data_IF_395743657795
#
_entry.id   IF_395743657795
#
_cell.length_a   1.000
_cell.length_b   1.000
_cell.length_c   1.000
_cell.angle_alpha   90.00
_cell.angle_beta   90.00
_cell.angle_gamma   90.00
#
_symmetry.space_group_name_H-M   'P 1'
#
loop_
_entity.id
_entity.type
_entity.pdbx_description
1 polymer ?
#
# COMPACT_ATOMS: atom_id res chain seq x y z
N UNK A 1 -17.14 62.55 5.68
CA UNK A 1 -15.82 61.49 6.39
C UNK A 1 -16.02 60.57 5.83
N UNK A 2 -16.69 59.80 5.96
CA UNK A 2 -17.37 58.04 5.50
C UNK A 2 -16.70 57.45 4.05
N UNK A 3 -15.93 58.23 3.43
CA UNK A 3 -15.37 57.94 1.85
C UNK A 3 -13.66 57.33 2.45
N UNK A 4 -13.18 58.09 3.27
CA UNK A 4 -11.87 57.07 3.60
C UNK A 4 -11.61 56.34 4.65
N UNK A 5 -13.01 56.01 5.38
CA UNK A 5 -12.49 54.86 6.36
C UNK A 5 -13.31 53.83 5.24
N UNK A 6 -13.67 53.11 4.19
CA UNK A 6 -14.54 52.43 3.63
C UNK A 6 -13.20 51.81 2.98
N UNK A 7 -12.11 52.65 2.19
CA UNK A 7 -10.89 52.19 1.68
C UNK A 7 -10.09 51.77 2.46
N UNK A 8 -10.27 51.94 3.76
CA UNK A 8 -8.91 51.34 4.79
C UNK A 8 -9.70 49.99 5.17
N UNK A 9 -10.89 50.14 5.54
CA UNK A 9 -11.27 48.53 5.77
C UNK A 9 -11.80 47.48 4.73
N UNK A 10 -11.60 48.04 3.21
CA UNK A 10 -11.20 47.04 2.04
C UNK A 10 -9.97 46.94 1.80
N UNK A 11 -8.77 47.42 2.19
CA UNK A 11 -7.78 47.14 2.14
C UNK A 11 -7.23 46.04 3.41
N UNK A 12 -8.01 46.33 4.47
CA UNK A 12 -7.52 45.37 4.98
C UNK A 12 -7.89 44.12 4.87
N UNK A 13 -9.21 43.94 4.40
CA UNK A 13 -10.26 42.62 4.05
C UNK A 13 -8.82 42.20 3.17
N UNK A 14 -8.75 42.93 1.64
CA UNK A 14 -8.18 42.08 0.78
C UNK A 14 -7.19 41.83 1.55
N UNK A 15 -6.24 42.65 2.19
CA UNK A 15 -4.52 42.01 3.07
C UNK A 15 -5.36 40.98 3.77
N UNK A 16 -6.04 40.79 4.44
CA UNK A 16 -6.27 39.39 5.21
C UNK A 16 -6.69 38.28 4.38
N UNK A 17 -7.53 38.70 3.43
CA UNK A 17 -7.46 37.71 2.00
C UNK A 17 -6.44 36.87 1.36
N UNK A 18 -5.33 37.87 1.35
CA UNK A 18 -4.35 37.79 0.49
C UNK A 18 -3.04 36.32 1.59
N UNK A 19 -3.29 37.26 3.12
CA UNK A 19 -3.27 36.28 4.18
C UNK A 19 -3.46 35.01 4.47
N UNK A 20 -4.87 35.21 4.40
CA UNK A 20 -5.29 33.22 4.10
C UNK A 20 -5.02 32.77 3.16
N UNK A 21 -5.26 32.98 1.76
CA UNK A 21 -4.29 32.66 0.56
C UNK A 21 -2.72 32.02 0.90
N UNK A 22 -2.24 32.93 1.36
CA UNK A 22 -0.94 32.52 1.77
C UNK A 22 -0.70 31.59 2.74
N UNK A 23 -1.37 31.47 3.97
CA UNK A 23 -1.30 30.42 5.24
C UNK A 23 -1.73 29.64 4.08
N UNK A 24 -3.14 29.11 3.27
CA UNK A 24 -3.34 28.25 2.85
C UNK A 24 -2.46 27.36 1.62
N UNK A 25 -2.02 27.87 1.50
CA UNK A 25 -0.76 27.60 0.30
C UNK A 25 0.80 27.32 1.31
N UNK A 26 1.03 27.99 2.23
CA UNK A 26 2.09 27.56 3.01
C UNK A 26 2.02 26.35 3.21
N UNK A 27 0.65 26.22 4.04
CA UNK A 27 -0.20 25.01 5.00
C UNK A 27 -0.21 23.56 3.73
N UNK A 28 -0.49 23.94 2.89
CA UNK A 28 -0.45 22.68 1.81
C UNK A 28 0.84 22.44 1.31
N UNK A 29 1.85 23.31 1.34
CA UNK A 29 3.35 22.90 1.01
C UNK A 29 3.94 22.02 1.53
N UNK A 30 3.85 23.02 3.38
CA UNK A 30 5.02 22.75 3.95
C UNK A 30 3.99 21.80 5.12
N UNK A 31 3.02 21.54 4.96
CA UNK A 31 1.92 20.22 5.89
C UNK A 31 2.00 19.20 5.36
N UNK A 32 0.82 19.37 4.13
CA UNK A 32 0.22 18.49 3.92
C UNK A 32 1.07 17.77 2.99
N UNK A 33 1.61 18.43 1.78
CA UNK A 33 2.48 17.64 0.89
C UNK A 33 3.39 16.78 1.94
N UNK A 34 3.83 16.89 2.94
CA UNK A 34 4.99 15.83 3.44
C UNK A 34 4.31 14.83 4.55
N UNK A 35 2.93 14.80 4.03
CA UNK A 35 1.79 14.00 5.17
C UNK A 35 1.83 12.50 4.67
N UNK A 36 2.03 11.52 5.41
CA UNK A 36 1.60 10.16 4.86
C UNK A 36 0.46 9.97 3.80
N UNK A 37 -0.90 10.76 4.84
CA UNK A 37 -1.66 10.77 3.58
C UNK A 37 -1.52 11.61 2.17
N UNK A 38 -0.99 12.12 2.01
CA UNK A 38 -0.73 12.84 0.64
C UNK A 38 0.10 11.67 -0.17
N UNK A 39 1.21 11.12 0.36
CA UNK A 39 1.90 10.15 -0.33
C UNK A 39 0.96 8.85 -1.01
N UNK A 40 -0.01 8.71 0.38
CA UNK A 40 -0.89 7.34 -0.11
C UNK A 40 -1.95 7.98 -1.64
N UNK A 41 -2.01 9.02 -1.09
CA UNK A 41 -2.88 9.63 -2.55
C UNK A 41 -1.89 9.76 -3.64
N UNK A 42 -0.62 9.87 -3.88
CA UNK A 42 -0.24 10.05 -4.98
C UNK A 42 0.62 8.20 -5.12
N UNK A 43 0.43 7.89 -4.31
CA UNK A 43 1.15 6.08 -4.88
C UNK A 43 -0.62 5.89 -5.28
N UNK A 44 -1.95 5.76 -5.16
CA UNK A 44 -3.15 5.60 -5.61
C UNK A 44 -2.97 6.18 -6.84
N UNK A 45 -2.80 7.48 -7.11
CA UNK A 45 -3.06 7.99 -8.57
C UNK A 45 -1.90 7.55 -9.40
N UNK A 46 -0.92 7.06 -9.01
CA UNK A 46 -0.04 7.07 -9.82
C UNK A 46 -0.19 5.45 -10.77
N UNK A 47 -0.86 4.43 -9.36
CA UNK A 47 -0.76 3.27 -9.66
C UNK A 47 -2.18 3.02 -10.56
N UNK A 48 -2.96 4.04 -10.20
CA UNK A 48 -4.40 4.15 -11.13
C UNK A 48 -4.25 4.30 -12.71
N UNK A 49 -3.04 5.55 -12.31
CA UNK A 49 -2.31 5.57 -14.14
C UNK A 49 -1.15 4.42 -14.51
N UNK A 50 -1.08 3.64 -13.99
CA UNK A 50 0.33 2.69 -14.24
C UNK A 50 1.41 3.66 -14.78
N UNK A 51 1.70 4.49 -13.34
CA UNK A 51 2.59 5.08 -13.90
C UNK A 51 4.26 4.79 -12.97
N UNK A 52 4.37 3.62 -13.48
CA UNK A 52 5.60 2.44 -12.99
C UNK A 52 6.49 3.56 -11.97
N UNK A 53 7.04 4.51 -13.03
CA UNK A 53 8.08 5.45 -12.26
C UNK A 53 7.65 5.98 -11.11
N UNK A 54 6.26 6.82 -11.19
CA UNK A 54 5.74 7.18 -9.91
C UNK A 54 5.74 6.47 -8.92
N UNK A 55 4.86 5.28 -9.16
CA UNK A 55 4.63 3.97 -8.16
C UNK A 55 6.11 3.81 -7.37
N UNK A 56 7.00 3.25 -7.96
CA UNK A 56 8.30 3.07 -7.09
C UNK A 56 8.87 4.92 -6.38
N UNK A 57 8.78 5.72 -6.84
CA UNK A 57 8.68 6.71 -5.77
C UNK A 57 7.98 6.72 -4.29
N UNK A 58 7.14 6.59 -4.41
CA UNK A 58 6.17 5.98 -3.23
C UNK A 58 5.60 4.70 -2.30
N UNK A 59 6.41 4.00 -3.07
CA UNK A 59 6.70 2.60 -2.47
C UNK A 59 7.69 2.55 -1.87
N UNK A 60 8.13 1.51 -0.50
CA UNK A 60 9.11 0.71 -0.12
C UNK A 60 9.14 -0.85 -0.18
N UNK A 61 9.76 -1.63 -1.11
CA UNK A 61 9.74 -2.63 -1.12
C UNK A 61 10.75 -3.52 -0.34
N UNK A 62 11.13 -2.67 0.69
CA UNK A 62 12.12 -3.39 1.65
C UNK A 62 11.32 -4.30 2.54
N UNK A 63 12.35 -5.81 2.93
CA UNK A 63 11.10 -6.58 3.56
C UNK A 63 11.63 -8.14 3.54
N UNK A 64 12.18 -8.83 4.56
CA UNK A 64 12.34 -10.49 4.07
C UNK A 64 11.66 -11.18 3.83
N UNK A 65 10.21 -11.19 3.43
CA UNK A 65 9.36 -11.90 2.54
C UNK A 65 9.27 -11.27 1.20
N UNK A 66 9.29 -9.56 0.88
CA UNK A 66 9.06 -8.89 -0.31
C UNK A 66 10.62 -9.72 -0.71
N UNK A 67 11.18 -9.32 -0.36
CA UNK A 67 12.59 -9.68 -1.03
C UNK A 67 13.40 -11.23 -1.66
N UNK A 68 12.15 -12.20 -0.67
CA UNK A 68 12.19 -13.67 -1.07
C UNK A 68 11.58 -13.60 -2.77
N UNK A 69 10.52 -13.07 -2.42
CA UNK A 69 9.67 -13.43 -3.22
C UNK A 69 10.08 -12.42 -4.77
N UNK A 70 10.89 -11.77 -4.52
CA UNK A 70 11.60 -10.72 -5.61
C UNK A 70 12.67 -11.62 -6.28
N UNK A 71 13.58 -12.44 -5.23
CA UNK A 71 14.40 -12.97 -5.43
C UNK A 71 13.96 -14.65 -6.41
N UNK A 72 13.11 -14.92 -5.57
CA UNK A 72 11.88 -15.97 -6.37
C UNK A 72 11.55 -15.88 -8.01
N UNK A 73 11.14 -14.55 -7.64
CA UNK A 73 10.51 -13.76 -8.87
C UNK A 73 12.11 -13.88 -10.15
N UNK A 74 13.27 -13.24 -9.77
CA UNK A 74 14.29 -13.06 -10.76
C UNK A 74 14.97 -14.80 -11.14
N UNK A 75 14.75 -16.02 -10.51
CA UNK A 75 14.80 -16.96 -10.54
C UNK A 75 13.89 -17.55 -11.78
N UNK A 76 12.62 -17.24 -11.48
CA UNK A 76 11.39 -17.76 -12.61
C UNK A 76 11.13 -16.59 -13.54
N UNK A 77 10.86 -16.11 -14.64
CA UNK A 77 10.41 -15.56 -15.52
C UNK A 77 9.04 -15.26 -15.26
N UNK A 78 8.05 -16.25 -15.23
CA UNK A 78 7.04 -16.78 -14.98
C UNK A 78 6.18 -16.25 -13.56
N UNK A 79 7.62 -16.54 -12.89
CA UNK A 79 6.85 -15.46 -11.52
C UNK A 79 7.06 -13.75 -11.37
N UNK A 80 7.24 -13.74 -12.47
CA UNK A 80 7.51 -11.90 -12.51
C UNK A 80 6.16 -11.54 -12.28
N UNK A 81 5.05 -11.69 -12.61
CA UNK A 81 3.66 -11.56 -12.03
C UNK A 81 3.30 -11.22 -10.71
N UNK A 82 4.29 -12.29 -10.18
CA UNK A 82 3.86 -12.14 -8.25
C UNK A 82 4.45 -10.99 -7.55
N UNK A 83 4.79 -9.28 -8.28
CA UNK A 83 4.86 -8.11 -8.05
C UNK A 83 3.50 -7.93 -6.97
N UNK A 84 4.41 -7.90 -5.48
CA UNK A 84 3.40 -7.57 -4.43
C UNK A 84 2.44 -6.30 -4.45
N UNK A 85 3.02 -5.39 -5.33
CA UNK A 85 2.29 -4.01 -5.51
C UNK A 85 0.97 -4.45 -5.80
N UNK A 86 0.87 -5.32 -6.87
CA UNK A 86 -0.55 -5.63 -8.00
C UNK A 86 -1.52 -6.16 -6.92
N UNK A 87 -0.92 -6.85 -5.65
CA UNK A 87 -1.66 -7.50 -5.06
C UNK A 87 -2.22 -6.11 -3.97
N UNK A 88 -1.77 -5.16 -3.42
CA UNK A 88 -1.92 -3.82 -2.80
C UNK A 88 -3.03 -3.02 -3.56
N UNK A 89 -2.62 -2.92 -5.10
CA UNK A 89 -3.60 -2.55 -6.16
C UNK A 89 -4.09 -2.92 -6.69
N UNK A 90 -5.00 -3.56 -6.96
CA UNK A 90 -5.84 -4.69 -7.66
C UNK A 90 -5.90 -3.69 -9.01
N UNK A 91 -5.49 -3.74 -10.61
CA UNK A 91 -5.79 -3.14 -11.61
C UNK A 91 -4.56 -2.43 -11.94
N UNK A 92 -3.37 -2.55 -11.10
CA UNK A 92 -2.19 -1.70 -11.30
C UNK A 92 -1.35 -2.71 -12.47
N UNK A 93 -0.95 -2.55 -13.48
CA UNK A 93 -0.33 -3.02 -15.06
C UNK A 93 -1.48 -4.02 -15.78
N UNK A 94 -1.71 -4.71 -14.79
CA UNK A 94 -3.32 -5.83 -15.24
C UNK A 94 -4.31 -6.10 -14.20
N UNK A 95 -5.31 -6.31 -14.98
CA UNK A 95 -6.99 -6.63 -14.12
C UNK A 95 -6.75 -8.14 -13.35
N UNK A 96 -5.60 -8.83 -13.60
CA UNK A 96 -5.40 -10.26 -13.22
C UNK A 96 -6.51 -10.48 -11.64
N UNK A 97 -5.84 -9.46 -11.01
CA UNK A 97 -6.10 -9.55 -9.44
C UNK A 97 -7.40 -8.62 -9.11
N UNK A 98 -7.92 -8.23 -10.39
CA UNK A 98 -9.58 -7.21 -10.28
C UNK A 98 -9.28 -5.78 -10.87
N UNK A 99 -9.65 -5.14 -10.81
CA UNK A 99 -10.08 -3.73 -11.18
C UNK A 99 -10.62 -3.06 -10.32
N UNK A 100 -8.99 -1.74 -9.56
CA UNK A 100 -10.13 -1.36 -8.64
C UNK A 100 -10.59 0.13 -9.05
N UNK A 101 -11.88 0.00 -8.83
CA UNK A 101 -12.80 1.54 -9.07
C UNK A 101 -12.90 2.55 -8.56
N UNK A 102 -12.58 2.19 -6.96
CA UNK A 102 -13.10 3.47 -6.10
C UNK A 102 -11.56 3.26 -5.10
N UNK A 103 -11.47 4.14 -4.29
CA UNK A 103 -10.52 4.57 -3.24
C UNK A 103 -10.59 5.23 -2.51
N UNK A 104 -10.73 5.22 -1.05
CA UNK A 104 -11.23 5.72 -0.24
C UNK A 104 -10.51 5.85 0.90
N UNK A 105 -9.94 6.75 1.84
CA UNK A 105 -8.96 6.70 2.92
C UNK A 105 -9.38 7.16 4.11
N UNK A 106 -10.20 6.35 4.83
CA UNK A 106 -11.44 6.95 5.94
C UNK A 106 -10.48 7.66 7.29
N UNK A 107 -9.45 7.43 7.72
CA UNK A 107 -8.23 7.55 8.48
C UNK A 107 -7.02 7.65 8.40
N UNK A 108 -6.31 8.32 9.19
CA UNK A 108 -4.72 8.09 9.13
C UNK A 108 -4.29 8.44 10.11
N UNK A 109 -3.88 7.07 11.25
CA UNK A 109 -2.61 7.51 12.32
C UNK A 109 -1.61 7.48 12.34
N UNK A 110 -0.82 8.20 12.69
CA UNK A 110 0.84 8.75 12.69
C UNK A 110 1.38 8.07 14.15
N UNK A 111 2.55 7.09 14.30
CA UNK A 111 3.12 6.62 15.00
C UNK A 111 4.46 6.82 15.12
N UNK A 112 5.35 8.28 15.49
CA UNK A 112 6.41 8.30 15.37
C UNK A 112 6.90 8.43 13.41
N UNK A 113 7.82 7.28 13.50
CA UNK A 113 7.86 7.42 11.67
C UNK A 113 7.43 6.49 11.04
N UNK A 114 6.23 5.78 11.88
CA UNK A 114 5.15 4.25 11.23
C UNK A 114 3.83 5.54 10.90
N UNK A 115 2.51 5.16 9.88
CA UNK A 115 1.54 5.47 9.73
C UNK A 115 0.79 4.00 9.63
N UNK A 116 -0.33 4.65 9.78
CA UNK A 116 -1.38 3.51 9.67
C UNK A 116 -2.85 4.17 8.61
N UNK A 117 -3.03 4.12 7.33
CA UNK A 117 -4.49 4.25 7.19
C UNK A 117 -4.97 3.35 6.86
N UNK A 118 -6.84 3.66 7.15
CA UNK A 118 -7.58 2.51 6.82
C UNK A 118 -8.17 2.97 5.62
N UNK A 119 -8.27 1.93 4.63
CA UNK A 119 -8.72 2.19 2.79
C UNK A 119 -9.82 1.67 2.89
N UNK A 120 -10.80 2.09 2.18
CA UNK A 120 -11.60 0.96 1.48
C UNK A 120 -11.99 1.13 0.05
N UNK A 121 -11.58 0.39 -0.17
CA UNK A 121 -11.61 -0.02 -2.00
C UNK A 121 -13.17 -0.39 -2.46
N UNK A 122 -13.44 -0.44 -3.45
CA UNK A 122 -14.18 -0.90 -4.26
C UNK A 122 -13.61 -1.35 -5.63
N UNK A 123 -13.24 -3.01 -5.68
CA UNK A 123 -12.28 -3.60 -6.65
C UNK A 123 -13.62 -4.47 -7.85
N UNK A 124 -13.47 -4.42 -9.09
CA UNK A 124 -14.43 -5.37 -9.74
C UNK A 124 -13.54 -6.71 -10.02
N UNK A 125 -14.28 -8.00 -9.48
CA UNK A 125 -13.35 -8.77 -9.94
C UNK A 125 -14.41 -9.70 -10.31
N UNK A 126 -14.31 -10.60 -11.66
CA UNK A 126 -14.77 -11.53 -12.34
C UNK A 126 -16.39 -10.92 -12.74
N UNK A 127 -16.44 -9.52 -13.42
CA UNK A 127 -17.69 -8.77 -12.73
C UNK A 127 -18.78 -8.70 -11.85
N UNK A 128 -17.94 -9.01 -10.81
CA UNK A 128 -18.86 -8.33 -9.72
C UNK A 128 -18.12 -7.33 -9.01
N UNK A 129 -18.48 -6.26 -8.18
CA UNK A 129 -17.82 -5.44 -7.55
C UNK A 129 -17.62 -5.84 -5.82
N UNK A 130 -16.73 -6.23 -5.69
CA UNK A 130 -16.54 -6.57 -3.83
C UNK A 130 -15.67 -4.91 -3.47
N UNK A 131 -16.44 -4.76 -1.81
CA UNK A 131 -15.65 -4.15 -1.27
C UNK A 131 -14.59 -4.58 0.13
N UNK A 132 -13.40 -4.22 -0.20
CA UNK A 132 -11.98 -4.21 0.65
C UNK A 132 -11.69 -3.38 1.53
N UNK A 133 -11.32 -3.60 3.03
CA UNK A 133 -11.10 -2.50 4.19
C UNK A 133 -9.76 -2.81 4.59
N UNK A 134 -8.29 -2.63 3.42
CA UNK A 134 -7.06 -2.95 4.21
C UNK A 134 -6.39 -1.87 4.92
N UNK A 135 -5.63 -2.10 5.80
CA UNK A 135 -4.64 -1.12 6.38
C UNK A 135 -3.28 -0.83 5.05
N UNK A 136 -2.96 -0.22 4.79
CA UNK A 136 -2.35 0.58 4.27
C UNK A 136 -0.81 1.04 5.33
N UNK A 137 0.58 0.00 5.66
CA UNK A 137 1.06 0.76 6.69
C UNK A 137 2.16 1.77 5.61
N UNK A 138 2.85 3.08 6.31
CA UNK A 138 3.46 3.94 5.65
C UNK A 138 4.55 4.06 6.59
N UNK A 139 6.26 4.16 5.55
CA UNK A 139 7.09 4.35 6.68
C UNK A 139 7.89 5.64 6.24
N UNK A 140 8.34 6.70 7.17
CA UNK A 140 8.94 7.88 6.96
C UNK A 140 10.45 7.41 6.33
N UNK A 141 11.00 7.98 5.47
CA UNK A 141 12.44 7.95 4.71
C UNK A 141 12.89 9.09 4.39
N UNK A 142 13.92 9.49 4.24
CA UNK A 142 14.75 10.51 4.22
C UNK A 142 14.19 11.14 3.11
N UNK A 143 13.32 10.10 1.98
CA UNK A 143 12.68 11.27 0.59
C UNK A 143 11.34 11.70 0.79
N UNK A 144 11.16 11.15 2.18
CA UNK A 144 9.15 11.26 2.42
C UNK A 144 8.99 9.64 3.01
N UNK A 145 7.34 9.80 2.84
CA UNK A 145 6.09 9.04 3.35
C UNK A 145 6.39 7.73 2.34
N UNK A 146 6.60 6.51 2.20
CA UNK A 146 6.83 5.54 1.37
C UNK A 146 5.45 4.67 2.10
N UNK A 147 4.84 3.98 1.30
CA UNK A 147 4.18 2.92 0.94
C UNK A 147 4.92 1.29 1.56
N UNK A 148 5.31 0.90 2.78
CA UNK A 148 5.85 0.27 3.15
C UNK A 148 4.95 -1.48 2.64
N UNK A 149 5.44 -2.01 1.58
CA UNK A 149 4.42 -2.85 0.63
C UNK A 149 4.83 -4.49 1.69
N UNK A 150 5.40 -5.05 2.71
CA UNK A 150 5.55 -6.28 3.27
C UNK A 150 4.08 -6.09 4.43
N UNK A 151 4.27 -4.70 5.26
CA UNK A 151 3.50 -4.47 6.15
C UNK A 151 2.18 -4.38 5.68
N UNK A 152 1.85 -3.78 4.14
CA UNK A 152 0.59 -3.31 3.61
C UNK A 152 -0.09 -4.92 3.45
N UNK A 153 0.34 -5.61 2.96
CA UNK A 153 0.12 -6.54 1.79
C UNK A 153 0.07 -8.09 3.06
N UNK A 154 1.03 -8.26 3.35
CA UNK A 154 1.03 -9.03 4.97
C UNK A 154 0.16 -8.99 5.78
N UNK A 155 0.20 -7.55 6.47
CA UNK A 155 -0.67 -6.94 7.34
C UNK A 155 -2.45 -6.95 7.60
N UNK A 156 -2.42 -6.88 6.02
CA UNK A 156 -3.84 -6.74 5.40
C UNK A 156 -4.29 -7.96 4.76
N UNK A 157 -3.77 -9.04 4.77
CA UNK A 157 -3.72 -10.05 4.24
C UNK A 157 -5.40 -10.90 3.83
N UNK A 158 -5.92 -10.82 4.68
CA UNK A 158 -7.16 -11.46 4.29
C UNK A 158 -8.10 -10.20 3.37
N UNK A 159 -7.66 -9.22 3.24
CA UNK A 159 -8.28 -8.16 2.69
C UNK A 159 -8.29 -8.19 1.35
N UNK A 160 -6.86 -8.44 1.40
CA UNK A 160 -6.54 -8.53 -0.46
C UNK A 160 -6.48 -10.07 -1.12
N UNK A 161 -6.34 -10.52 -0.58
CA UNK A 161 -6.56 -12.30 -0.81
C UNK A 161 -7.91 -12.98 -0.16
N UNK A 162 -8.56 -13.59 -1.28
CA UNK A 162 -10.10 -13.62 -1.08
C UNK A 162 -10.23 -15.05 -0.25
N UNK A 163 -11.01 -15.64 0.72
CA UNK A 163 -11.63 -17.11 0.70
C UNK A 163 -10.79 -17.77 -0.63
N UNK A 164 -11.24 -17.58 -1.32
CA UNK A 164 -11.11 -19.24 -2.81
C UNK A 164 -8.94 -18.95 -2.97
N UNK A 165 -8.69 -17.78 -3.03
CA UNK A 165 -7.75 -17.21 -3.34
C UNK A 165 -6.97 -18.17 -2.65
N UNK A 166 -6.75 -18.01 -1.16
CA UNK A 166 -6.07 -18.89 0.12
C UNK A 166 -6.51 -19.72 -0.08
N UNK A 167 -7.35 -20.72 -0.47
CA UNK A 167 -7.42 -21.99 -0.67
C UNK A 167 -6.64 -23.06 -1.94
N UNK A 168 -6.70 -21.85 -2.60
CA UNK A 168 -5.91 -22.12 -4.10
C UNK A 168 -4.43 -21.79 -3.48
N UNK A 169 -3.90 -21.00 -2.60
CA UNK A 169 -2.63 -20.99 -2.73
C UNK A 169 -1.95 -22.03 -1.43
N UNK A 170 -3.08 -22.22 -0.59
CA UNK A 170 -2.75 -23.62 0.14
C UNK A 170 -1.96 -24.93 -0.36
N UNK A 171 -3.14 -24.63 -1.80
CA UNK A 171 -2.92 -26.43 -2.52
C UNK A 171 -1.78 -26.10 -3.21
N UNK A 172 -1.38 -24.65 -3.82
CA UNK A 172 0.06 -25.07 -4.45
C UNK A 172 1.18 -24.59 -3.38
N UNK A 173 1.14 -24.20 -2.35
CA UNK A 173 2.02 -24.42 -1.34
C UNK A 173 2.36 -26.09 -1.15
N UNK A 174 1.51 -26.51 -0.70
CA UNK A 174 1.29 -27.66 0.10
C UNK A 174 1.89 -28.60 -1.44
N UNK A 175 1.65 -28.31 -2.63
CA UNK A 175 2.53 -29.37 -3.64
C UNK A 175 3.84 -28.66 -3.91
N UNK A 176 4.43 -27.80 -3.58
CA UNK A 176 5.97 -26.89 -3.29
C UNK A 176 6.70 -27.63 -2.06
N UNK A 177 5.86 -27.53 -0.46
CA UNK A 177 6.04 -28.62 0.24
C UNK A 177 6.27 -30.15 -0.07
N UNK A 178 5.18 -30.77 -0.67
CA UNK A 178 5.63 -32.43 -1.16
C UNK A 178 6.41 -32.42 -2.08
N UNK A 179 7.21 -31.62 -3.02
CA UNK A 179 8.63 -31.76 -3.92
C UNK A 179 9.47 -32.00 -3.39
N UNK A 180 10.56 -32.13 -4.08
CA UNK A 180 11.64 -32.08 -3.84
C UNK A 180 12.75 -31.18 -3.68
N UNK A 181 11.70 -29.57 -4.34
CA UNK A 181 11.73 -28.40 -3.30
C UNK A 181 11.46 -27.79 -2.28
N UNK A 182 10.68 -29.13 -1.38
CA UNK A 182 9.93 -28.99 -0.40
C UNK A 182 11.17 -28.52 1.19
N UNK A 183 12.10 -29.55 0.85
CA UNK A 183 12.91 -28.74 2.21
C UNK A 183 14.04 -27.59 1.87
N UNK A 184 14.07 -27.24 0.23
CA UNK A 184 14.88 -25.98 0.25
C UNK A 184 13.99 -24.82 0.21
N UNK A 185 12.51 -24.96 0.33
CA UNK A 185 11.54 -23.81 0.80
C UNK A 185 11.20 -23.86 2.24
N UNK A 186 11.15 -25.22 3.21
CA UNK A 186 11.55 -25.16 4.43
C UNK A 186 12.19 -23.98 5.09
N UNK A 187 14.00 -24.47 4.67
CA UNK A 187 14.85 -23.88 5.11
C UNK A 187 15.11 -22.71 4.96
N UNK A 188 14.88 -21.93 3.79
CA UNK A 188 14.20 -20.57 3.22
C UNK A 188 13.23 -19.94 4.56
N UNK A 189 11.99 -20.42 4.50
CA UNK A 189 11.22 -20.04 5.45
C UNK A 189 11.59 -19.39 6.83
N UNK A 190 12.52 -21.04 7.27
CA UNK A 190 12.93 -20.60 8.96
C UNK A 190 14.14 -19.61 8.78
N UNK A 191 14.41 -19.36 7.94
CA UNK A 191 15.55 -17.98 8.32
C UNK A 191 14.85 -16.86 8.09
N UNK A 192 13.81 -16.85 7.74
CA UNK A 192 12.58 -15.61 8.07
C UNK A 192 11.51 -15.79 8.80
N UNK A 193 11.41 -16.63 9.41
CA UNK A 193 10.75 -17.21 10.08
C UNK A 193 9.67 -16.22 11.51
N UNK A 194 10.58 -15.04 12.12
CA UNK A 194 10.56 -14.32 12.41
C UNK A 194 9.96 -12.99 12.25
N UNK A 195 10.46 -12.71 10.76
CA UNK A 195 9.55 -11.85 10.24
C UNK A 195 7.92 -12.51 9.80
N UNK A 196 7.52 -13.68 9.22
CA UNK A 196 6.63 -14.50 9.07
C UNK A 196 5.60 -14.20 10.39
N UNK A 197 6.42 -14.30 11.58
CA UNK A 197 5.31 -14.71 12.49
C UNK A 197 4.80 -13.50 12.74
N UNK A 198 5.14 -12.37 12.23
CA UNK A 198 4.30 -10.94 12.86
C UNK A 198 3.29 -10.64 11.47
N UNK A 199 2.92 -11.59 10.37
CA UNK A 199 1.76 -11.68 9.62
C UNK A 199 0.84 -13.00 10.04
N UNK A 200 -0.16 -13.11 11.32
CA UNK A 200 -0.19 -14.74 11.54
C UNK A 200 -0.92 -14.92 10.55
N UNK A 201 -1.93 -13.97 10.05
CA UNK A 201 -2.49 -14.56 8.88
C UNK A 201 -2.08 -15.54 7.52
N UNK A 202 -0.78 -14.32 7.16
CA UNK A 202 0.06 -15.12 6.28
C UNK A 202 0.73 -16.66 6.72
N UNK A 203 1.59 -16.25 8.17
CA UNK A 203 1.89 -17.52 8.54
C UNK A 203 0.92 -18.64 8.50
N UNK A 204 -0.20 -18.53 9.22
CA UNK A 204 -1.43 -19.79 9.33
C UNK A 204 -1.44 -20.33 7.63
N UNK A 205 -1.15 -19.57 6.42
CA UNK A 205 -1.41 -20.14 5.41
C UNK A 205 -0.41 -20.96 5.15
N UNK A 206 1.21 -20.80 5.29
CA UNK A 206 2.08 -21.67 5.12
C UNK A 206 2.14 -22.61 6.30
N UNK A 207 1.61 -22.93 7.29
CA UNK A 207 1.62 -23.62 8.53
C UNK A 207 0.11 -24.58 7.74
N UNK A 208 -0.68 -24.18 7.69
CA UNK A 208 -1.63 -24.70 6.91
C UNK A 208 -0.85 -25.96 5.42
N UNK A 209 0.11 -25.66 4.92
CA UNK A 209 0.78 -25.79 4.01
C UNK A 209 2.20 -26.75 4.19
N UNK A 210 2.09 -26.62 5.61
CA UNK A 210 3.13 -28.24 5.97
C UNK A 210 4.39 -27.00 5.93
N UNK A 211 4.97 -26.14 5.77
CA UNK A 211 6.56 -25.08 5.18
C UNK A 211 6.51 -24.51 6.53
N UNK A 212 6.13 -24.21 7.54
CA UNK A 212 5.94 -23.58 9.05
C UNK A 212 5.72 -24.95 10.11
#
# INVERSE_FOLDING_TARGET
>A
MAKRESGRVLGILVVLLLLAGLGVGAWYFLVYTKSPQYALNQFFAAAKANDTQKVEQYIDKSGAIVGMIAAAAAMNPNMASADPIRAIYPGYLDASLGQTQKVTIESVSVEGDTAKAKVVMEVAIDGKVETIKPTYVLKKTEDGWKVQVQDTMFGSFNEFVSPRARQMMVRQLRAISNSPMGAMAKAQLQGIRAEIDKYPEFAAILKQAGLL
#
